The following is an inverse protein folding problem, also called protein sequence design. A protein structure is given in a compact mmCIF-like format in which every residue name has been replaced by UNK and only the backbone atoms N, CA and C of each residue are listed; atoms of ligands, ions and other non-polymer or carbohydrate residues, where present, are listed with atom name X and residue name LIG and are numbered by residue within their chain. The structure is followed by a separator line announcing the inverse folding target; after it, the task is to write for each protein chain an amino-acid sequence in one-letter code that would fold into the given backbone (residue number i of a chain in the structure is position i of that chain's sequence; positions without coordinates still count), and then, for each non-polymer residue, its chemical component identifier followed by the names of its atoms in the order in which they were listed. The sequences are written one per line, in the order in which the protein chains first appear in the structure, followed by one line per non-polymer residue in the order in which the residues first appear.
data_IF_336766127204
#
_entry.id   IF_336766127204
#
_cell.length_a   1.000
_cell.length_b   1.000
_cell.length_c   1.000
_cell.angle_alpha   90.00
_cell.angle_beta   90.00
_cell.angle_gamma   90.00
#
_symmetry.space_group_name_H-M   'P 1'
#
loop_
_entity.id
_entity.type
_entity.pdbx_description
1 polymer ?
#
# COMPACT_ATOMS: atom_id res chain seq x y z
N UNK A 1 -31.08 9.42 15.19
CA UNK A 1 -29.99 8.25 15.13
C UNK A 1 -28.74 8.35 14.35
N UNK A 2 -27.65 9.12 14.70
CA UNK A 2 -26.41 8.96 14.05
C UNK A 2 -25.81 7.75 13.43
N UNK A 3 -26.38 7.54 12.22
CA UNK A 3 -25.78 6.82 11.40
C UNK A 3 -24.32 7.10 11.50
N UNK A 4 -23.47 6.48 12.38
CA UNK A 4 -21.84 7.02 12.35
C UNK A 4 -21.28 5.59 11.59
N UNK A 5 -21.93 5.10 10.35
CA UNK A 5 -21.19 4.13 9.75
C UNK A 5 -20.44 4.02 8.46
N UNK A 6 -19.86 5.09 8.10
CA UNK A 6 -19.06 5.56 7.33
C UNK A 6 -17.70 4.80 7.53
N UNK A 7 -17.45 4.25 7.51
CA UNK A 7 -16.15 3.26 7.29
C UNK A 7 -15.48 3.95 7.01
N UNK A 8 -14.44 5.03 7.58
CA UNK A 8 -13.38 6.17 7.26
C UNK A 8 -12.17 5.05 6.93
N UNK A 9 -12.08 5.96 5.57
CA UNK A 9 -10.81 5.22 4.80
C UNK A 9 -9.61 5.32 5.99
N UNK A 10 -8.03 4.32 6.25
CA UNK A 10 -8.00 3.77 7.02
C UNK A 10 -6.65 5.26 7.14
N UNK A 11 -6.65 6.39 8.06
CA UNK A 11 -5.27 7.34 7.82
C UNK A 11 -4.20 6.77 8.60
N UNK A 12 -3.24 6.91 7.71
CA UNK A 12 -1.17 6.72 8.27
C UNK A 12 -0.64 7.51 8.68
N UNK A 13 -0.08 7.35 9.49
CA UNK A 13 0.81 8.03 10.41
C UNK A 13 1.82 7.73 9.55
N UNK A 14 3.16 9.57 9.57
CA UNK A 14 4.27 9.14 8.76
C UNK A 14 5.10 8.17 9.15
N UNK A 15 5.20 7.84 10.31
CA UNK A 15 5.81 6.92 11.03
C UNK A 15 5.16 4.96 10.48
N UNK A 16 3.99 4.86 10.17
CA UNK A 16 3.44 4.09 9.97
C UNK A 16 3.50 3.48 8.09
N UNK A 17 3.63 4.74 7.18
CA UNK A 17 4.40 4.73 6.17
C UNK A 17 5.51 4.53 5.67
N UNK A 18 6.45 4.65 6.79
CA UNK A 18 7.89 4.68 6.60
C UNK A 18 8.03 3.06 7.44
N UNK A 19 7.53 2.34 8.08
CA UNK A 19 7.29 1.18 8.50
C UNK A 19 7.18 0.05 7.54
N UNK A 20 5.66 0.83 6.64
CA UNK A 20 5.35 -0.12 5.51
C UNK A 20 6.13 0.25 4.59
N UNK A 21 7.21 0.73 4.06
CA UNK A 21 8.24 0.90 3.26
C UNK A 21 9.27 0.05 3.43
N UNK A 22 9.66 -0.40 4.85
CA UNK A 22 10.30 -0.68 5.58
C UNK A 22 10.17 -2.24 5.32
N UNK A 23 9.08 -2.47 4.83
CA UNK A 23 8.31 -3.82 4.88
C UNK A 23 8.34 -4.36 3.51
N UNK A 24 8.39 -3.65 2.47
CA UNK A 24 8.55 -3.46 0.93
C UNK A 24 7.14 -3.17 -0.02
N UNK A 25 6.48 -2.31 1.19
CA UNK A 25 5.14 -2.03 0.80
C UNK A 25 5.64 -1.01 -0.40
N UNK A 26 4.67 -0.62 -1.51
CA UNK A 26 4.51 0.69 -2.67
C UNK A 26 3.57 1.63 -2.04
N UNK A 27 3.56 2.79 -2.31
CA UNK A 27 2.27 3.63 -2.30
C UNK A 27 2.05 3.99 -3.71
N UNK A 28 0.83 4.20 -3.93
CA UNK A 28 0.46 4.37 -5.03
C UNK A 28 -0.95 5.49 -5.01
N UNK A 29 -1.07 6.77 -5.88
CA UNK A 29 -1.89 7.74 -5.62
C UNK A 29 -2.93 7.19 -6.21
N UNK A 30 -4.39 6.65 -5.55
CA UNK A 30 -5.39 6.24 -5.85
C UNK A 30 -6.05 7.55 -6.87
N UNK A 31 -7.19 6.77 -7.82
CA UNK A 31 -8.02 7.53 -8.82
C UNK A 31 -9.24 7.66 -7.89
N UNK A 32 -10.28 8.77 -8.64
CA UNK A 32 -11.71 9.06 -7.60
C UNK A 32 -12.03 7.54 -7.58
N UNK A 33 -12.14 6.68 -9.08
CA UNK A 33 -13.02 5.54 -9.46
C UNK A 33 -12.24 4.53 -8.64
N UNK A 34 -11.38 4.39 -8.37
CA UNK A 34 -10.23 3.40 -7.57
C UNK A 34 -11.08 3.48 -6.16
N UNK A 35 -11.12 4.85 -5.53
CA UNK A 35 -11.45 4.80 -4.24
C UNK A 35 -12.98 4.36 -4.48
N UNK A 36 -13.75 4.81 -5.39
CA UNK A 36 -15.27 4.23 -5.17
C UNK A 36 -15.25 2.88 -4.99
N UNK A 37 -14.50 2.28 -5.52
CA UNK A 37 -14.65 0.34 -6.13
C UNK A 37 -14.08 0.21 -4.93
N UNK A 38 -13.23 0.81 -4.32
CA UNK A 38 -12.27 0.04 -3.39
C UNK A 38 -12.26 0.21 -1.88
N UNK A 39 -13.04 1.27 -1.66
CA UNK A 39 -12.88 1.61 -0.14
C UNK A 39 -14.05 0.43 0.31
N UNK A 40 -15.16 0.00 0.32
CA UNK A 40 -15.84 -1.20 0.55
C UNK A 40 -15.05 -2.60 0.65
N UNK A 41 -13.88 -2.71 -0.09
CA UNK A 41 -12.76 -3.41 0.08
C UNK A 41 -11.92 -3.45 1.03
N UNK A 42 -12.21 -2.02 1.91
CA UNK A 42 -11.03 -1.36 2.38
C UNK A 42 -9.56 -1.68 2.22
N UNK A 43 -9.30 -1.04 0.86
CA UNK A 43 -8.41 -1.24 0.04
C UNK A 43 -7.22 0.25 -0.26
N UNK A 44 -8.11 1.45 0.70
CA UNK A 44 -8.09 2.52 0.59
C UNK A 44 -7.27 3.40 1.77
N UNK A 45 -5.69 4.05 1.32
CA UNK A 45 -5.69 4.37 2.44
C UNK A 45 -5.15 5.79 2.35
N UNK A 46 -5.20 6.81 3.70
CA UNK A 46 -5.08 7.90 3.67
C UNK A 46 -3.52 8.81 4.43
N UNK A 47 -2.99 9.05 2.94
CA UNK A 47 -1.81 10.36 3.79
C UNK A 47 -1.61 11.89 3.87
N UNK A 48 -1.40 12.25 4.51
CA UNK A 48 -1.15 13.61 4.37
C UNK A 48 -2.90 13.81 3.86
N UNK A 49 -4.16 13.38 4.06
CA UNK A 49 -5.45 13.66 3.53
C UNK A 49 -6.06 13.36 2.06
N UNK A 50 -4.74 12.82 1.53
CA UNK A 50 -4.61 11.57 -0.21
C UNK A 50 -5.12 10.19 -0.31
N UNK A 51 -5.98 9.94 -0.92
CA UNK A 51 -5.60 8.69 -1.43
C UNK A 51 -4.50 7.53 -1.74
N UNK A 52 -4.31 6.58 -1.48
CA UNK A 52 -3.42 5.93 -1.83
C UNK A 52 -3.87 4.67 -1.74
N UNK A 53 -3.30 3.61 -2.82
CA UNK A 53 -3.35 2.30 -2.61
C UNK A 53 -1.77 1.54 -2.43
N UNK A 54 -1.83 0.91 -1.51
CA UNK A 54 -0.88 -0.02 -1.52
C UNK A 54 -0.11 -1.71 -2.06
N UNK A 55 0.52 -2.01 -2.27
CA UNK A 55 0.89 -3.21 -2.85
C UNK A 55 2.36 -3.54 -1.95
N UNK A 56 2.09 -5.21 -2.17
CA UNK A 56 3.74 -5.31 -1.65
C UNK A 56 3.97 -6.21 -2.95
N UNK A 57 5.37 -6.26 -3.17
CA UNK A 57 6.26 -6.56 -4.43
C UNK A 57 5.52 -6.81 -5.50
N UNK A 58 4.64 -5.82 -5.55
CA UNK A 58 4.22 -5.65 -7.10
C UNK A 58 2.79 -6.74 -7.05
N UNK A 59 2.42 -7.17 -6.34
CA UNK A 59 1.47 -7.99 -6.25
C UNK A 59 -0.15 -7.21 -6.41
N UNK A 60 -1.01 -8.14 -5.22
CA UNK A 60 -2.36 -7.58 -5.26
C UNK A 60 -2.18 -5.87 -4.08
N UNK A 61 -3.25 -5.18 -4.22
CA UNK A 61 -3.62 -4.00 -3.39
C UNK A 61 -3.78 -4.59 -1.95
N UNK A 62 -3.07 -4.22 -1.01
CA UNK A 62 -3.16 -5.03 0.38
C UNK A 62 -5.02 -4.42 0.88
N UNK A 63 -5.60 -4.96 1.95
CA UNK A 63 -6.08 -4.49 2.63
C UNK A 63 -6.14 -3.72 4.08
N UNK A 64 -6.83 -2.76 4.49
CA UNK A 64 -6.52 -2.44 6.22
C UNK A 64 -6.10 -3.37 6.93
N UNK A 65 -6.70 -4.45 7.38
CA UNK A 65 -6.64 -5.39 8.09
C UNK A 65 -5.23 -6.31 7.97
N UNK A 66 -5.20 -6.47 6.40
CA UNK A 66 -3.06 -7.09 6.64
C UNK A 66 -1.87 -6.10 6.70
N UNK A 67 -2.45 -4.65 6.38
CA UNK A 67 -1.12 -3.84 6.59
C UNK A 67 -1.38 -3.62 8.06
N UNK A 68 -2.45 -3.48 8.97
CA UNK A 68 -2.08 -3.73 10.54
C UNK A 68 -1.42 -4.98 10.98
N UNK A 69 -1.44 -5.54 10.79
CA UNK A 69 -0.96 -7.25 10.69
C UNK A 69 0.65 -6.94 10.93
N UNK A 70 0.80 -6.62 9.36
CA UNK A 70 2.28 -6.61 9.10
C UNK A 70 3.24 -5.35 9.91
N UNK A 71 2.41 -4.40 10.35
CA UNK A 71 3.19 -3.18 11.23
C UNK A 71 3.02 -3.70 12.58
N UNK A 72 2.11 -4.02 12.75
CA UNK A 72 2.46 -5.14 14.31
C UNK A 72 3.64 -6.02 14.31
N UNK A 73 3.45 -7.17 13.27
CA UNK A 73 4.42 -8.11 12.97
C UNK A 73 6.14 -7.15 12.90
N UNK A 74 6.22 -6.39 11.82
CA UNK A 74 7.61 -5.03 12.04
C UNK A 74 7.80 -4.75 13.42
N UNK A 75 6.98 -4.29 14.03
CA UNK A 75 6.89 -3.39 15.61
C UNK A 75 7.73 -4.55 16.87
N UNK A 76 6.55 -6.04 16.41
CA UNK A 76 7.26 -7.07 17.49
C UNK A 76 8.65 -7.13 17.10
N UNK A 77 9.30 -7.26 15.45
CA UNK A 77 10.32 -7.90 15.25
C UNK A 77 11.25 -6.37 15.74
N UNK A 78 11.13 -5.74 15.77
CA UNK A 78 12.15 -4.11 15.83
C UNK A 78 12.39 -4.48 17.66
N UNK A 79 11.20 -4.85 18.70
CA UNK A 79 11.18 -4.82 19.88
C UNK A 79 12.20 -5.94 20.61
N UNK A 80 12.20 -6.96 19.66
CA UNK A 80 12.67 -8.42 20.05
C UNK A 80 14.24 -8.03 19.73
N UNK A 81 14.78 -7.10 19.11
CA UNK A 81 16.19 -7.11 18.08
C UNK A 81 17.41 -6.59 19.61
N UNK A 82 18.22 -7.15 19.58
CA UNK A 82 18.98 -6.31 21.27
C UNK A 82 19.51 -5.46 21.17
N UNK A 83 19.42 -4.36 21.60
CA UNK A 83 20.04 -3.17 21.31
C UNK A 83 21.43 -3.20 20.89
N UNK A 84 22.19 -2.28 20.07
CA UNK A 84 23.63 -2.07 19.52
C UNK A 84 24.24 -2.09 20.93
N UNK A 85 25.26 -2.99 20.84
CA UNK A 85 26.20 -2.70 21.73
C UNK A 85 26.88 -1.38 21.57
N UNK A 86 26.77 -0.87 22.89
CA UNK A 86 27.19 0.59 23.16
C UNK A 86 28.43 0.84 22.38
N UNK A 87 28.34 1.70 22.16
CA UNK A 87 29.99 2.47 21.67
C UNK A 87 31.34 2.48 22.45
N UNK A 88 32.26 2.09 22.01
CA UNK A 88 33.13 2.10 23.26
C UNK A 88 33.36 3.66 23.77
N UNK A 89 33.67 3.28 24.50
CA UNK A 89 34.16 4.43 25.73
C UNK A 89 34.96 5.39 25.34
N UNK A 90 34.96 6.67 24.81
CA UNK A 90 36.15 7.31 24.01
C UNK A 90 37.50 7.20 25.00
N UNK A 91 38.54 6.67 24.53
CA UNK A 91 39.87 6.45 24.84
C UNK A 91 40.02 7.94 25.64
N UNK A 92 40.39 8.07 26.86
CA UNK A 92 40.51 9.21 27.58
C UNK A 92 41.74 9.71 26.25
N UNK A 93 41.00 11.30 26.18
CA UNK A 93 41.97 12.56 25.59
C UNK A 93 43.26 12.55 26.09
N UNK A 94 44.76 13.27 25.89
CA UNK A 94 45.61 13.02 25.97
C UNK A 94 45.26 14.66 26.93
N UNK A 95 45.75 14.16 28.20
CA UNK A 95 45.79 15.47 29.04
C UNK A 95 47.05 16.86 28.32
N UNK A 96 46.09 17.92 28.31
CA UNK A 96 46.37 19.12 27.91
C UNK A 96 47.66 19.33 28.00
N UNK A 97 49.10 19.04 27.71
CA UNK A 97 50.12 20.10 27.93
C UNK A 97 49.88 21.54 28.40
N UNK A 98 50.69 22.25 29.36
CA UNK A 98 50.44 23.75 29.41
C UNK A 98 50.61 24.25 28.46
N UNK A 99 49.72 24.98 27.93
CA UNK A 99 50.07 26.03 26.71
C UNK A 99 51.07 27.39 27.57
N UNK A 100 51.75 27.71 26.73
CA UNK A 100 52.17 29.04 26.84
C UNK A 100 51.39 30.12 26.36
N UNK A 101 51.06 30.96 27.79
CA UNK A 101 50.32 32.22 27.68
C UNK A 101 51.02 33.03 26.63
N UNK A 102 50.39 33.53 25.62
CA UNK A 102 50.56 34.39 24.84
C UNK A 102 48.77 35.34 25.10
N UNK A 103 49.11 36.37 25.56
CA UNK A 103 48.66 37.84 25.06
C UNK A 103 48.42 38.31 24.20
N UNK A 104 47.43 38.11 23.04
CA UNK A 104 47.17 39.04 21.88
C UNK A 104 45.88 39.25 21.42
N UNK A 105 44.89 39.82 21.45
CA UNK A 105 44.60 41.45 21.02
C UNK A 105 44.09 40.67 19.67
N UNK A 106 42.89 40.66 18.72
CA UNK A 106 42.19 41.66 18.06
C UNK A 106 40.59 41.07 17.43
N UNK A 107 39.78 41.26 17.63
CA UNK A 107 38.70 40.96 16.55
C UNK A 107 39.16 41.83 15.80
N UNK A 108 38.55 40.88 13.88
CA UNK A 108 37.83 41.33 13.53
C UNK A 108 36.54 40.99 13.18
N UNK A 109 35.07 40.88 13.37
CA UNK A 109 34.46 41.51 12.32
C UNK A 109 34.30 40.76 11.02
N UNK A 110 33.06 40.71 10.44
CA UNK A 110 32.81 39.96 8.85
C UNK A 110 32.43 38.56 8.42
N UNK A 111 31.28 38.49 9.04
CA UNK A 111 30.60 37.51 8.03
C UNK A 111 30.65 37.26 6.07
N UNK A 112 30.39 36.18 5.54
CA UNK A 112 29.77 36.53 4.23
C UNK A 112 28.98 35.19 4.83
N UNK A 113 27.62 35.39 4.27
CA UNK A 113 26.37 34.81 4.29
C UNK A 113 26.21 34.69 2.68
N UNK A 114 26.28 33.08 2.57
CA UNK A 114 26.66 32.22 1.81
C UNK A 114 25.22 32.00 0.84
N UNK A 115 24.25 32.63 0.11
CA UNK A 115 23.03 33.22 -0.40
C UNK A 115 23.75 31.69 -1.62
N UNK A 116 22.94 30.61 -1.41
CA UNK A 116 22.83 29.57 -2.35
C UNK A 116 21.79 29.67 -3.73
N UNK A 117 22.55 30.02 -4.58
CA UNK A 117 21.85 30.03 -5.94
C UNK A 117 21.08 29.64 -6.07
N UNK A 118 19.84 30.15 -6.71
CA UNK A 118 18.28 29.27 -7.67
C UNK A 118 19.07 28.43 -8.43
N UNK A 119 19.37 27.21 -8.39
CA UNK A 119 19.59 26.09 -9.61
C UNK A 119 18.13 26.10 -10.05
N UNK A 120 18.08 26.41 -11.18
CA UNK A 120 17.34 26.43 -12.55
C UNK A 120 17.34 25.03 -12.53
N UNK A 121 15.31 24.20 -12.23
CA UNK A 121 15.77 22.86 -13.16
C UNK A 121 15.60 22.77 -14.99
N UNK A 122 16.71 22.26 -15.36
CA UNK A 122 16.76 21.85 -16.94
C UNK A 122 15.09 21.45 -17.22
N UNK A 123 15.40 21.72 -18.49
CA UNK A 123 14.09 21.71 -19.49
C UNK A 123 12.94 20.50 -19.79
N UNK A 124 11.77 20.50 -19.41
CA UNK A 124 11.03 19.37 -19.47
C UNK A 124 11.22 18.67 -21.09
N UNK A 125 11.31 17.19 -20.63
CA UNK A 125 11.52 16.68 -22.35
C UNK A 125 10.37 16.85 -22.58
N UNK A 126 10.22 16.89 -23.96
CA UNK A 126 9.30 17.28 -25.23
C UNK A 126 8.61 16.34 -25.05
N UNK A 127 7.05 15.73 -24.60
CA UNK A 127 6.00 14.68 -24.93
C UNK A 127 6.32 14.70 -26.23
N UNK A 128 6.55 13.19 -26.46
CA UNK A 128 6.21 12.57 -27.77
C UNK A 128 5.48 11.94 -28.09
N UNK A 129 4.34 12.80 -28.93
CA UNK A 129 2.79 12.27 -28.98
C UNK A 129 3.01 10.78 -29.40
N UNK A 130 2.59 10.01 -28.42
CA UNK A 130 2.14 8.56 -28.89
C UNK A 130 1.42 8.71 -30.18
N UNK A 131 1.65 7.33 -31.66
CA UNK A 131 0.26 7.24 -32.38
C UNK A 131 -0.61 7.15 -32.22
N UNK A 132 -2.07 7.75 -32.68
CA UNK A 132 -3.10 7.53 -31.96
C UNK A 132 -3.00 5.44 -32.33
N UNK A 133 -3.24 4.90 -31.98
CA UNK A 133 -3.45 3.30 -31.89
C UNK A 133 -4.77 3.37 -31.80
N UNK A 134 -5.30 2.74 -32.95
CA UNK A 134 -7.16 2.35 -33.55
C UNK A 134 -8.08 1.99 -32.44
N UNK A 135 -8.78 2.81 -32.40
CA UNK A 135 -10.20 2.33 -31.36
C UNK A 135 -9.95 0.86 -31.35
N UNK A 136 -10.32 -0.17 -30.34
CA UNK A 136 -10.64 -1.65 -31.06
C UNK A 136 -12.61 -1.78 -31.15
N UNK A 137 -12.40 -2.35 -32.07
CA UNK A 137 -13.63 -2.59 -32.49
C UNK A 137 -15.00 -2.49 -31.41
N UNK A 138 -15.71 -1.47 -31.32
CA UNK A 138 -16.96 -1.97 -30.23
C UNK A 138 -17.67 -3.72 -30.93
N UNK A 139 -17.62 -4.37 -29.55
CA UNK A 139 -18.49 -5.46 -29.70
C UNK A 139 -20.25 -4.85 -29.81
N UNK A 140 -20.19 -5.63 -30.90
CA UNK A 140 -21.73 -5.30 -31.16
C UNK A 140 -22.89 -5.84 -29.81
N UNK A 141 -23.45 -4.76 -29.40
CA UNK A 141 -24.23 -5.02 -28.52
C UNK A 141 -25.50 -5.68 -28.89
N UNK A 142 -25.97 -6.65 -28.77
CA UNK A 142 -27.82 -6.79 -29.31
C UNK A 142 -28.21 -5.73 -28.80
N UNK A 143 -29.47 -5.39 -29.02
CA UNK A 143 -30.63 -4.97 -28.73
C UNK A 143 -30.94 -4.96 -27.49
N UNK A 144 -31.28 -4.52 -26.31
CA UNK A 144 -31.83 -5.14 -25.47
C UNK A 144 -33.22 -5.36 -25.68
N UNK A 145 -33.40 -7.23 -25.33
CA UNK A 145 -34.35 -7.80 -25.27
C UNK A 145 -35.47 -6.83 -24.47
N UNK A 146 -36.69 -6.62 -24.70
CA UNK A 146 -38.27 -5.48 -24.36
C UNK A 146 -38.06 -6.90 -23.48
N UNK A 147 -37.46 -6.52 -22.09
CA UNK A 147 -38.15 -6.77 -20.28
C UNK A 147 -39.97 -6.61 -20.78
N UNK A 148 -40.75 -7.31 -20.27
CA UNK A 148 -42.25 -7.53 -20.68
C UNK A 148 -43.01 -6.85 -19.51
N UNK A 149 -43.96 -6.08 -19.48
CA UNK A 149 -44.08 -4.89 -18.26
C UNK A 149 -43.91 -5.55 -17.12
N UNK A 150 -44.17 -5.33 -16.15
CA UNK A 150 -44.63 -5.37 -14.81
C UNK A 150 -45.63 -6.03 -14.14
N UNK A 151 -45.44 -7.05 -13.52
CA UNK A 151 -46.73 -7.90 -13.08
C UNK A 151 -46.48 -7.79 -11.68
N UNK A 152 -47.75 -6.90 -11.17
CA UNK A 152 -47.22 -6.62 -9.38
C UNK A 152 -47.49 -7.59 -8.81
N UNK A 153 -47.15 -7.50 -7.66
CA UNK A 153 -46.63 -8.30 -6.87
C UNK A 153 -47.84 -9.10 -6.21
N UNK A 154 -48.52 -10.27 -6.02
CA UNK A 154 -49.70 -10.80 -5.47
C UNK A 154 -49.29 -10.09 -3.93
N UNK A 155 -50.66 -9.52 -3.29
CA UNK A 155 -50.12 -9.20 -1.76
C UNK A 155 -50.29 -11.05 -1.12
N UNK A 156 -48.89 -11.14 -0.52
CA UNK A 156 -48.94 -11.90 0.39
C UNK A 156 -49.19 -11.71 1.78
N UNK A 157 -50.06 -12.60 2.56
CA UNK A 157 -50.75 -12.03 3.93
C UNK A 157 -49.26 -12.44 4.89
N UNK A 158 -48.91 -11.12 5.90
CA UNK A 158 -48.76 -11.52 7.11
C UNK A 158 -49.16 -13.30 7.76
N UNK A 159 -48.12 -13.83 7.84
CA UNK A 159 -47.78 -14.74 8.16
C UNK A 159 -46.52 -14.97 8.97
N UNK A 160 -46.94 -14.43 10.62
CA UNK A 160 -46.25 -14.53 11.66
C UNK A 160 -46.09 -15.83 12.26
N UNK A 161 -45.19 -16.65 11.55
CA UNK A 161 -44.56 -18.07 12.26
C UNK A 161 -42.77 -18.18 12.28
N UNK A 162 -42.21 -18.05 14.07
CA UNK A 162 -41.25 -18.17 14.15
C UNK A 162 -40.96 -19.18 13.86
N UNK A 163 -40.30 -19.80 12.85
CA UNK A 163 -39.61 -21.20 12.45
C UNK A 163 -37.99 -21.74 12.82
N UNK A 164 -38.27 -22.60 13.99
CA UNK A 164 -37.31 -22.97 14.37
C UNK A 164 -35.91 -23.30 13.20
N UNK A 165 -34.96 -22.73 13.71
CA UNK A 165 -34.37 -22.88 12.18
C UNK A 165 -33.01 -24.08 12.40
N UNK A 166 -32.79 -24.58 11.24
CA UNK A 166 -32.46 -26.35 11.23
C UNK A 166 -30.89 -25.82 12.09
N UNK A 167 -30.42 -27.24 12.63
CA UNK A 167 -29.23 -27.04 13.53
C UNK A 167 -28.04 -27.17 12.75
N UNK A 168 -27.04 -26.27 12.43
CA UNK A 168 -26.25 -25.95 12.20
C UNK A 168 -25.25 -26.95 12.27
N UNK A 169 -24.94 -27.82 10.77
CA UNK A 169 -23.76 -29.13 11.04
C UNK A 169 -22.08 -28.36 11.63
N UNK A 170 -21.63 -29.10 12.69
CA UNK A 170 -20.53 -28.63 12.69
C UNK A 170 -19.00 -28.91 11.39
N UNK A 171 -18.91 -27.31 11.02
CA UNK A 171 -18.00 -27.51 9.73
C UNK A 171 -16.53 -28.18 10.50
N UNK A 172 -16.51 -29.50 9.99
CA UNK A 172 -15.18 -29.82 10.32
C UNK A 172 -14.10 -29.24 9.11
N UNK A 173 -13.37 -29.02 10.32
CA UNK A 173 -12.10 -28.10 9.49
C UNK A 173 -11.23 -28.74 8.36
N UNK A 174 -11.26 -29.56 7.46
CA UNK A 174 -10.48 -29.89 6.97
C UNK A 174 -9.74 -29.09 6.63
N UNK A 175 -8.15 -29.06 6.93
CA UNK A 175 -6.83 -28.44 6.30
C UNK A 175 -6.66 -28.72 5.22
N UNK A 176 -6.80 -27.37 4.65
CA UNK A 176 -7.10 -27.36 2.90
C UNK A 176 -4.83 -27.49 2.72
N UNK A 177 -4.78 -28.30 2.55
CA UNK A 177 -2.81 -28.35 2.24
C UNK A 177 -2.60 -27.39 0.69
N UNK A 178 -1.40 -26.66 0.88
CA UNK A 178 -1.14 -25.57 0.28
C UNK A 178 -1.54 -26.11 -1.75
N UNK A 179 -2.18 -25.99 -2.39
CA UNK A 179 -2.87 -26.13 -3.88
C UNK A 179 -1.62 -26.21 -4.70
N UNK A 180 -0.12 -25.56 -4.75
CA UNK A 180 0.31 -25.05 -5.12
C UNK A 180 1.72 -25.93 -5.52
N UNK A 181 1.71 -27.25 -5.47
CA UNK A 181 2.47 -28.59 -5.75
C UNK A 181 2.01 -28.92 -7.10
N UNK A 182 1.30 -28.73 -7.63
CA UNK A 182 0.76 -29.58 -9.10
C UNK A 182 0.76 -29.45 -9.92
N UNK A 183 1.97 -27.95 -10.64
CA UNK A 183 2.61 -28.07 -11.69
C UNK A 183 3.83 -28.90 -12.15
N UNK A 184 3.36 -29.98 -12.61
CA UNK A 184 3.85 -30.85 -13.34
C UNK A 184 5.04 -30.30 -14.20
N UNK A 185 6.53 -30.88 -14.77
CA UNK A 185 6.99 -30.49 -15.56
C UNK A 185 6.69 -31.02 -16.98
N UNK A 186 6.13 -30.36 -17.78
CA UNK A 186 5.44 -30.97 -19.16
C UNK A 186 5.24 -29.85 -20.15
N UNK A 187 6.27 -29.07 -20.59
CA UNK A 187 6.88 -28.55 -21.59
C UNK A 187 8.18 -28.23 -22.06
N UNK A 188 8.41 -29.30 -22.23
CA UNK A 188 10.28 -29.37 -23.43
C UNK A 188 9.59 -29.53 -24.47
N UNK A 189 9.60 -28.09 -24.94
CA UNK A 189 9.44 -28.35 -26.52
C UNK A 189 9.77 -29.66 -27.29
N UNK A 190 9.06 -29.91 -28.34
CA UNK A 190 9.17 -31.07 -29.21
C UNK A 190 9.68 -30.23 -30.43
N UNK A 191 10.96 -29.86 -30.57
CA UNK A 191 11.79 -29.81 -31.46
C UNK A 191 11.04 -30.95 -32.73
N UNK A 192 10.49 -30.37 -33.91
CA UNK A 192 10.34 -31.27 -35.32
C UNK A 192 11.60 -31.80 -35.84
N UNK A 193 12.59 -32.86 -36.11
CA UNK A 193 13.39 -32.76 -37.30
C UNK A 193 13.08 -32.35 -38.91
N UNK A 194 13.38 -31.25 -39.38
CA UNK A 194 13.23 -31.29 -40.73
C UNK A 194 13.95 -32.27 -41.50
N UNK A 195 13.28 -33.02 -42.40
CA UNK A 195 13.71 -33.54 -43.38
C UNK A 195 12.74 -34.23 -44.25
#
# INVERSE_FOLDING_TARGET
MTLTGNAAPLELTPDEVAAARSIGCAFFPATELQVQRLTMQRRIFTVDGKPYLLSRNGSYFETVGTLRALLAEASARQAAMPPPPAPPEPEPEPEPEPEPSVMRAAEPDAIPLAEPEPVEPPARPRRRRAPKAAAPPTPDTPPPDELPPDEPPPDEPLSDEPQPGPARPARIRKEALPRWKTAGPARRGRLKPSS
#
